data_IF_409659364865
#
_entry.id   IF_409659364865
#
_cell.length_a   1.000
_cell.length_b   1.000
_cell.length_c   1.000
_cell.angle_alpha   90.00
_cell.angle_beta   90.00
_cell.angle_gamma   90.00
#
_symmetry.space_group_name_H-M   'P 1'
#
loop_
_entity.id
_entity.type
_entity.pdbx_description
1 polymer ?
#
# COMPACT_ATOMS: atom_id res chain seq x y z
N UNK A 1 29.02 -49.46 -40.19
CA UNK A 1 29.26 -50.41 -39.42
C UNK A 1 30.18 -51.52 -39.41
N UNK A 2 30.61 -51.79 -40.74
CA UNK A 2 31.75 -52.42 -41.37
C UNK A 2 33.19 -51.64 -41.09
N UNK A 3 32.67 -50.45 -41.54
CA UNK A 3 34.04 -49.34 -41.45
C UNK A 3 34.69 -49.28 -40.39
N UNK A 4 33.71 -48.83 -39.22
CA UNK A 4 33.95 -48.98 -37.72
C UNK A 4 34.34 -50.05 -36.83
N UNK A 5 34.00 -50.96 -37.63
CA UNK A 5 34.35 -52.19 -36.95
C UNK A 5 35.92 -53.19 -37.37
N UNK A 6 36.08 -52.35 -38.83
CA UNK A 6 37.81 -52.43 -38.90
C UNK A 6 38.44 -51.46 -38.61
N UNK A 7 38.41 -50.44 -38.24
CA UNK A 7 38.97 -49.32 -37.53
C UNK A 7 39.17 -50.03 -36.03
N UNK A 8 38.06 -50.04 -35.34
CA UNK A 8 37.87 -50.77 -34.27
C UNK A 8 38.72 -51.78 -33.54
N UNK A 9 39.23 -53.07 -34.57
CA UNK A 9 40.13 -54.24 -34.81
C UNK A 9 41.55 -53.59 -35.26
N UNK A 10 41.98 -52.83 -35.92
CA UNK A 10 42.98 -51.84 -36.28
C UNK A 10 43.35 -51.66 -34.83
N UNK A 11 42.76 -50.63 -34.34
CA UNK A 11 43.19 -49.99 -33.25
C UNK A 11 43.50 -51.12 -31.83
N UNK A 12 42.81 -51.86 -31.87
CA UNK A 12 43.10 -53.08 -30.67
C UNK A 12 44.01 -53.95 -31.00
N UNK A 13 44.26 -54.14 -32.53
CA UNK A 13 45.65 -54.82 -33.09
C UNK A 13 46.94 -54.13 -32.21
N UNK A 14 46.35 -52.68 -32.72
CA UNK A 14 47.82 -51.55 -32.55
C UNK A 14 47.97 -51.63 -31.06
N UNK A 15 46.96 -51.73 -29.95
CA UNK A 15 47.03 -51.39 -29.23
C UNK A 15 47.72 -52.76 -28.12
N UNK A 16 47.60 -54.11 -28.69
CA UNK A 16 47.62 -55.41 -28.18
C UNK A 16 49.44 -55.42 -28.63
N UNK A 17 49.67 -54.86 -29.91
CA UNK A 17 51.04 -54.97 -30.25
C UNK A 17 52.11 -53.87 -28.91
N UNK A 18 51.20 -53.00 -28.73
CA UNK A 18 51.83 -52.18 -27.66
C UNK A 18 51.92 -52.94 -26.25
N UNK A 19 51.42 -53.89 -26.38
CA UNK A 19 51.23 -54.32 -24.82
C UNK A 19 51.76 -55.53 -24.94
N UNK A 20 52.74 -55.84 -25.59
CA UNK A 20 53.25 -57.40 -26.05
C UNK A 20 54.93 -57.36 -26.69
N UNK A 21 56.03 -55.91 -26.13
CA UNK A 21 56.82 -55.81 -27.07
C UNK A 21 57.96 -57.02 -26.81
N UNK A 22 57.92 -57.44 -25.41
CA UNK A 22 59.06 -58.46 -24.68
C UNK A 22 58.97 -59.55 -24.89
N UNK A 23 59.36 -60.55 -24.67
CA UNK A 23 59.04 -62.15 -24.50
C UNK A 23 58.34 -62.28 -23.34
N UNK A 24 58.89 -61.66 -22.32
CA UNK A 24 58.31 -61.61 -20.71
C UNK A 24 57.08 -61.29 -20.41
N UNK A 25 56.49 -60.50 -21.19
CA UNK A 25 55.13 -59.81 -21.04
C UNK A 25 54.15 -61.34 -21.64
N UNK A 26 54.86 -61.75 -22.26
CA UNK A 26 53.49 -63.24 -21.99
C UNK A 26 53.06 -63.85 -21.34
N UNK A 27 53.53 -63.80 -20.04
CA UNK A 27 53.12 -64.52 -18.53
C UNK A 27 52.29 -63.40 -17.93
N UNK A 28 51.73 -62.24 -18.32
CA UNK A 28 50.80 -61.81 -17.73
C UNK A 28 49.49 -61.06 -19.22
N UNK A 29 48.78 -61.78 -20.16
CA UNK A 29 48.46 -62.20 -21.04
C UNK A 29 46.88 -62.35 -20.39
N UNK A 30 47.28 -63.69 -19.49
CA UNK A 30 45.93 -64.24 -18.62
C UNK A 30 45.40 -62.93 -17.89
N UNK A 31 46.41 -61.98 -17.13
CA UNK A 31 45.92 -60.88 -16.39
C UNK A 31 45.43 -59.86 -17.42
N UNK A 32 46.18 -59.55 -18.68
CA UNK A 32 45.35 -58.68 -19.55
C UNK A 32 43.50 -59.15 -19.80
N UNK A 33 43.87 -60.49 -20.38
CA UNK A 33 42.60 -61.18 -20.98
C UNK A 33 41.98 -60.76 -20.06
N UNK A 34 41.51 -61.20 -18.67
CA UNK A 34 40.68 -60.80 -17.45
C UNK A 34 40.10 -59.36 -17.43
N UNK A 35 41.31 -58.62 -17.42
CA UNK A 35 41.37 -57.38 -17.53
C UNK A 35 40.07 -56.90 -18.82
N UNK A 36 40.14 -56.89 -19.55
CA UNK A 36 39.61 -56.72 -20.66
C UNK A 36 38.14 -57.52 -20.85
N UNK A 37 38.02 -58.62 -20.13
CA UNK A 37 36.62 -59.38 -20.21
C UNK A 37 36.24 -58.23 -18.94
N UNK A 38 36.93 -58.14 -17.83
CA UNK A 38 35.79 -56.95 -16.90
C UNK A 38 35.27 -56.05 -17.62
N UNK A 39 36.34 -55.24 -18.40
CA UNK A 39 35.77 -53.97 -19.03
C UNK A 39 34.64 -54.29 -19.95
N UNK A 40 34.74 -55.57 -20.55
CA UNK A 40 33.76 -55.95 -21.63
C UNK A 40 32.47 -56.27 -20.66
N UNK A 41 32.51 -56.62 -20.09
CA UNK A 41 31.51 -56.70 -18.67
C UNK A 41 30.76 -55.27 -18.29
N UNK A 42 31.71 -54.56 -17.96
CA UNK A 42 31.04 -53.54 -17.83
C UNK A 42 30.35 -52.56 -18.67
N UNK A 43 31.07 -52.82 -19.72
CA UNK A 43 30.32 -51.93 -20.82
C UNK A 43 29.04 -52.54 -21.48
N UNK A 44 28.69 -53.74 -21.51
CA UNK A 44 27.51 -54.38 -21.78
C UNK A 44 26.44 -53.92 -20.58
N UNK A 45 26.91 -54.29 -19.41
CA UNK A 45 26.12 -53.91 -18.01
C UNK A 45 26.21 -52.34 -18.43
N UNK A 46 26.64 -51.24 -18.75
CA UNK A 46 25.84 -50.29 -19.22
C UNK A 46 25.63 -50.09 -20.04
N UNK A 47 25.40 -50.42 -21.05
CA UNK A 47 24.80 -50.34 -22.11
C UNK A 47 23.59 -51.24 -22.20
N UNK A 48 23.25 -52.49 -21.37
CA UNK A 48 21.57 -52.89 -21.52
C UNK A 48 20.83 -51.87 -20.33
N UNK A 49 21.42 -51.46 -19.18
CA UNK A 49 21.13 -49.71 -18.00
C UNK A 49 20.78 -48.83 -18.79
N UNK A 50 21.40 -48.61 -19.57
CA UNK A 50 20.80 -47.48 -20.98
C UNK A 50 19.78 -47.59 -21.85
N UNK A 51 19.78 -48.73 -22.45
CA UNK A 51 18.84 -49.06 -23.26
C UNK A 51 17.64 -49.60 -22.25
N UNK A 52 17.55 -50.18 -21.05
CA UNK A 52 16.39 -50.48 -20.18
C UNK A 52 16.08 -48.91 -20.10
N UNK A 53 16.61 -48.00 -19.63
CA UNK A 53 16.18 -46.85 -19.06
C UNK A 53 15.81 -46.17 -20.41
N UNK A 54 16.30 -45.94 -21.51
CA UNK A 54 15.45 -45.29 -22.54
C UNK A 54 14.35 -45.86 -23.23
N UNK A 55 14.09 -47.52 -22.98
CA UNK A 55 12.92 -48.03 -22.87
C UNK A 55 12.01 -48.00 -22.49
N UNK A 56 12.41 -48.00 -21.11
CA UNK A 56 11.50 -47.47 -19.86
C UNK A 56 10.66 -46.17 -20.00
N UNK A 57 11.46 -45.11 -20.39
CA UNK A 57 10.86 -43.96 -20.97
C UNK A 57 10.31 -43.16 -21.66
N UNK A 58 10.55 -44.05 -23.05
CA UNK A 58 9.69 -44.39 -24.27
C UNK A 58 8.41 -44.76 -23.89
N UNK A 59 8.11 -46.39 -22.83
CA UNK A 59 7.31 -46.18 -22.32
C UNK A 59 6.21 -45.26 -21.62
N UNK A 60 6.85 -45.12 -20.93
CA UNK A 60 6.22 -44.00 -19.76
C UNK A 60 5.51 -42.84 -20.91
N UNK A 61 6.43 -42.38 -21.31
CA UNK A 61 6.32 -40.99 -22.32
C UNK A 61 5.05 -41.58 -23.15
N UNK A 62 4.89 -42.69 -23.93
CA UNK A 62 3.85 -43.04 -24.53
C UNK A 62 2.44 -43.51 -23.78
N UNK A 63 2.61 -43.76 -22.64
CA UNK A 63 1.13 -44.08 -21.77
C UNK A 63 0.85 -42.34 -21.44
N UNK A 64 1.65 -41.45 -20.87
CA UNK A 64 1.46 -39.86 -20.51
C UNK A 64 0.79 -39.74 -22.16
N UNK A 65 1.52 -40.04 -23.37
CA UNK A 65 0.43 -39.37 -24.55
C UNK A 65 -0.55 -39.63 -24.67
N UNK A 66 -1.16 -41.24 -24.04
CA UNK A 66 -2.73 -42.11 -24.15
C UNK A 66 -3.37 -41.33 -23.22
N UNK A 67 -2.47 -41.44 -22.43
CA UNK A 67 -3.88 -40.81 -21.17
C UNK A 67 -4.10 -39.27 -21.45
N UNK A 68 -3.31 -38.59 -21.76
CA UNK A 68 -3.46 -37.00 -22.25
C UNK A 68 -4.47 -36.74 -23.38
N UNK A 69 -4.63 -37.91 -24.35
CA UNK A 69 -5.15 -37.59 -25.71
C UNK A 69 -7.16 -38.13 -24.67
N UNK A 70 -6.67 -39.27 -24.09
CA UNK A 70 -8.10 -39.43 -23.47
C UNK A 70 -8.78 -38.22 -22.29
N UNK A 71 -7.58 -37.42 -21.76
CA UNK A 71 -8.26 -36.21 -21.31
C UNK A 71 -8.99 -35.22 -22.11
N UNK A 72 -7.67 -35.05 -22.77
CA UNK A 72 -8.47 -34.01 -23.71
C UNK A 72 -9.47 -34.45 -24.47
N UNK A 73 -10.07 -36.26 -24.53
CA UNK A 73 -11.52 -35.84 -25.05
C UNK A 73 -12.72 -35.78 -24.23
N UNK A 74 -12.27 -36.34 -23.08
CA UNK A 74 -12.81 -35.91 -21.50
C UNK A 74 -13.47 -34.67 -21.58
N UNK A 75 -12.52 -33.67 -21.56
CA UNK A 75 -12.32 -31.95 -21.54
C UNK A 75 -13.64 -31.14 -22.65
N UNK A 76 -13.19 -32.18 -24.13
CA UNK A 76 -14.08 -31.57 -25.36
C UNK A 76 -15.74 -31.82 -25.14
N UNK A 77 -15.79 -33.65 -24.22
CA UNK A 77 -17.47 -33.62 -23.74
C UNK A 77 -17.78 -32.30 -22.58
N UNK A 78 -17.12 -32.46 -21.45
CA UNK A 78 -17.72 -31.29 -20.70
C UNK A 78 -17.54 -30.15 -21.31
N UNK A 79 -16.81 -29.71 -22.10
CA UNK A 79 -17.21 -28.17 -22.55
C UNK A 79 -18.11 -27.93 -23.61
N UNK A 80 -18.86 -29.40 -24.37
CA UNK A 80 -19.59 -29.24 -24.74
C UNK A 80 -21.25 -29.40 -24.22
N UNK A 81 -20.97 -29.94 -22.66
CA UNK A 81 -22.02 -30.29 -21.73
C UNK A 81 -22.09 -28.74 -21.50
N UNK A 82 -21.27 -27.98 -20.81
CA UNK A 82 -20.96 -26.16 -20.40
C UNK A 82 -21.70 -25.99 -21.20
N UNK A 83 -21.13 -26.04 -23.10
CA UNK A 83 -21.90 -25.00 -23.91
C UNK A 83 -23.40 -25.19 -24.01
N UNK A 84 -24.14 -26.75 -23.54
CA UNK A 84 -25.53 -26.61 -23.54
C UNK A 84 -25.96 -26.02 -22.64
N UNK A 85 -25.41 -26.01 -21.32
CA UNK A 85 -26.24 -25.56 -19.89
C UNK A 85 -26.78 -24.69 -20.21
N UNK A 86 -25.12 -23.52 -20.98
CA UNK A 86 -24.94 -22.15 -21.00
C UNK A 86 -26.17 -21.45 -21.76
N UNK A 87 -26.58 -22.75 -22.99
CA UNK A 87 -27.78 -22.19 -23.76
C UNK A 87 -28.98 -22.41 -23.00
N UNK A 88 -29.05 -23.15 -22.34
CA UNK A 88 -30.01 -23.84 -21.52
C UNK A 88 -30.45 -22.66 -20.21
N UNK A 89 -29.46 -22.02 -19.62
CA UNK A 89 -29.53 -20.89 -19.06
C UNK A 89 -29.80 -19.64 -19.44
N UNK A 90 -29.58 -19.11 -20.63
CA UNK A 90 -30.16 -18.32 -21.36
C UNK A 90 -31.81 -18.07 -21.25
N UNK A 91 -31.81 -19.38 -21.92
CA UNK A 91 -33.58 -19.38 -21.99
C UNK A 91 -34.40 -19.22 -20.48
N UNK A 92 -33.64 -19.61 -19.47
CA UNK A 92 -34.23 -19.28 -18.00
C UNK A 92 -34.19 -17.91 -17.90
N UNK A 93 -32.94 -17.36 -17.78
CA UNK A 93 -32.41 -16.00 -17.70
C UNK A 93 -33.41 -15.23 -18.40
N UNK A 94 -34.09 -15.65 -20.24
CA UNK A 94 -35.33 -14.72 -20.02
C UNK A 94 -36.64 -14.70 -19.56
N UNK A 95 -36.86 -15.81 -18.80
CA UNK A 95 -37.90 -16.10 -17.90
C UNK A 95 -38.09 -15.65 -16.94
N UNK A 96 -36.42 -15.17 -16.52
CA UNK A 96 -36.78 -14.29 -15.01
C UNK A 96 -36.73 -12.88 -14.96
N UNK A 97 -37.04 -12.38 -16.25
CA UNK A 97 -37.05 -11.16 -16.93
C UNK A 97 -38.37 -10.40 -15.67
N UNK A 98 -39.30 -11.39 -15.30
CA UNK A 98 -40.09 -10.26 -14.45
C UNK A 98 -39.75 -10.69 -13.06
N UNK A 99 -38.90 -11.50 -12.55
CA UNK A 99 -38.44 -11.31 -11.06
C UNK A 99 -37.41 -10.78 -11.08
N UNK A 100 -36.73 -10.12 -12.01
CA UNK A 100 -35.66 -9.04 -12.20
C UNK A 100 -36.44 -7.97 -11.54
N UNK A 101 -37.63 -7.69 -12.24
CA UNK A 101 -38.37 -6.26 -12.72
C UNK A 101 -39.06 -6.09 -11.31
N UNK A 102 -39.35 -7.04 -10.79
CA UNK A 102 -39.96 -7.33 -9.71
C UNK A 102 -39.34 -6.88 -8.49
N UNK A 103 -37.84 -7.75 -8.53
CA UNK A 103 -36.95 -7.48 -7.62
C UNK A 103 -36.49 -6.08 -7.64
N UNK A 104 -36.40 -5.20 -8.75
CA UNK A 104 -35.83 -3.93 -8.97
C UNK A 104 -36.81 -2.47 -8.48
N UNK A 105 -38.51 -2.98 -8.82
CA UNK A 105 -39.61 -2.39 -8.09
C UNK A 105 -39.67 -2.63 -6.70
N UNK A 106 -39.14 -3.89 -5.79
CA UNK A 106 -39.21 -3.88 -4.53
C UNK A 106 -37.49 -3.06 -4.14
N UNK A 107 -36.59 -3.44 -4.50
CA UNK A 107 -35.47 -2.25 -4.18
C UNK A 107 -35.88 -0.78 -4.27
N UNK A 108 -36.95 -0.13 -5.51
CA UNK A 108 -37.09 1.26 -5.31
C UNK A 108 -37.94 1.08 -4.26
N UNK A 109 -39.28 0.34 -3.82
CA UNK A 109 -40.23 0.63 -2.70
C UNK A 109 -39.21 0.30 -1.30
N UNK A 110 -38.20 -0.02 -1.11
CA UNK A 110 -37.57 -0.57 0.15
C UNK A 110 -36.46 0.60 0.06
N UNK A 111 -36.07 1.89 -0.99
CA UNK A 111 -35.02 2.35 -0.92
C UNK A 111 -36.44 3.72 -0.31
N UNK A 112 -37.46 3.78 -1.03
CA UNK A 112 -38.45 5.37 -0.60
C UNK A 112 -38.83 4.92 0.66
N UNK A 113 -39.23 3.76 0.87
CA UNK A 113 -39.85 3.28 3.07
C UNK A 113 -38.29 3.90 3.81
N UNK A 114 -36.88 3.81 3.26
CA UNK A 114 -36.15 4.23 4.03
C UNK A 114 -36.25 5.10 4.34
N UNK A 115 -35.94 5.85 2.80
CA UNK A 115 -35.28 7.67 2.66
C UNK A 115 -36.99 8.35 3.47
N UNK A 116 -38.02 7.89 3.36
CA UNK A 116 -38.95 8.59 3.87
C UNK A 116 -38.94 8.98 5.84
N UNK A 117 -38.60 8.37 6.06
CA UNK A 117 -38.32 8.24 7.92
C UNK A 117 -37.46 9.97 7.69
N UNK A 118 -36.28 9.72 6.99
CA UNK A 118 -35.38 10.69 6.67
C UNK A 118 -35.55 12.07 6.34
N UNK A 119 -36.85 12.25 5.33
CA UNK A 119 -37.53 13.15 4.24
C UNK A 119 -38.31 13.93 5.66
N UNK A 120 -39.03 13.28 6.16
CA UNK A 120 -39.88 14.09 6.99
C UNK A 120 -39.39 14.73 8.38
N UNK A 121 -38.09 14.06 8.65
CA UNK A 121 -37.03 14.83 9.51
C UNK A 121 -36.05 15.79 9.39
N UNK A 122 -35.88 16.29 7.77
CA UNK A 122 -35.06 17.01 7.48
C UNK A 122 -34.96 18.35 8.33
N UNK A 123 -36.51 18.99 8.31
CA UNK A 123 -36.03 20.28 8.86
C UNK A 123 -35.65 19.98 10.66
N UNK A 124 -36.34 19.55 10.96
CA UNK A 124 -35.80 19.09 12.55
C UNK A 124 -34.06 18.96 12.54
N UNK A 125 -33.60 17.89 11.74
CA UNK A 125 -32.34 17.44 11.79
C UNK A 125 -31.43 18.93 11.58
N UNK A 126 -31.66 19.85 10.32
CA UNK A 126 -31.57 20.63 9.99
C UNK A 126 -31.62 21.87 10.83
N UNK A 127 -32.28 22.17 11.87
CA UNK A 127 -32.63 23.33 12.72
C UNK A 127 -31.66 22.87 14.14
N UNK A 128 -31.30 21.41 14.21
CA UNK A 128 -30.40 20.62 15.61
C UNK A 128 -28.72 20.68 14.91
N UNK A 129 -28.65 20.78 13.46
CA UNK A 129 -27.34 20.58 12.81
C UNK A 129 -27.13 22.16 13.64
N UNK A 130 -27.86 22.91 12.98
CA UNK A 130 -27.36 24.24 13.25
C UNK A 130 -26.99 24.68 14.84
N UNK A 131 -27.80 24.47 15.87
CA UNK A 131 -27.83 24.77 17.06
C UNK A 131 -26.04 24.09 17.38
N UNK A 132 -25.79 22.68 17.17
CA UNK A 132 -24.76 22.01 17.17
C UNK A 132 -23.50 22.61 16.96
N UNK A 133 -23.44 23.22 15.76
CA UNK A 133 -22.54 24.06 15.14
C UNK A 133 -22.37 25.10 15.67
N UNK A 134 -23.39 26.36 16.10
CA UNK A 134 -23.60 27.28 17.08
C UNK A 134 -22.60 27.13 18.70
N UNK A 135 -22.77 25.78 19.15
CA UNK A 135 -22.25 25.29 20.17
C UNK A 135 -20.83 24.79 20.44
N UNK A 136 -20.51 24.53 19.18
CA UNK A 136 -18.89 23.98 18.51
C UNK A 136 -18.62 22.72 18.73
N UNK A 137 -20.21 21.99 18.64
CA UNK A 137 -19.82 20.32 18.83
C UNK A 137 -19.80 19.81 17.43
N UNK A 138 -18.67 19.81 16.84
CA UNK A 138 -18.10 19.86 15.22
C UNK A 138 -18.57 18.37 14.82
N UNK A 139 -18.37 17.24 15.82
CA UNK A 139 -18.14 16.12 15.80
C UNK A 139 -19.56 15.52 15.41
N UNK A 140 -20.54 15.80 16.24
CA UNK A 140 -22.05 15.78 16.12
C UNK A 140 -22.86 16.03 15.43
N UNK A 141 -22.39 17.66 14.70
CA UNK A 141 -22.84 18.32 13.55
C UNK A 141 -22.47 17.74 12.62
N UNK A 142 -20.95 17.30 12.31
CA UNK A 142 -20.70 16.50 11.19
C UNK A 142 -21.68 14.70 10.79
N UNK A 143 -21.91 14.53 11.88
CA UNK A 143 -22.53 13.47 11.92
C UNK A 143 -23.91 13.58 11.56
N UNK A 144 -24.76 14.34 12.06
CA UNK A 144 -26.20 14.77 11.44
C UNK A 144 -26.05 15.33 9.90
N UNK A 145 -25.37 16.13 9.20
CA UNK A 145 -24.98 16.59 8.27
C UNK A 145 -24.52 15.25 7.22
N UNK A 146 -24.00 14.74 7.88
CA UNK A 146 -23.35 13.36 6.91
C UNK A 146 -24.92 12.54 6.88
N UNK A 147 -25.23 12.26 7.52
CA UNK A 147 -26.78 11.39 7.34
C UNK A 147 -27.96 12.77 6.40
N UNK A 148 -27.79 13.85 6.57
CA UNK A 148 -28.54 14.10 5.63
C UNK A 148 -28.10 14.06 4.31
N UNK A 149 -26.72 14.59 3.95
CA UNK A 149 -25.62 14.32 2.47
C UNK A 149 -26.12 12.77 1.96
N UNK A 150 -26.15 11.60 3.03
CA UNK A 150 -26.21 9.92 2.64
C UNK A 150 -27.64 10.24 1.60
N UNK A 151 -28.52 10.80 2.90
CA UNK A 151 -30.09 10.36 2.16
C UNK A 151 -30.33 11.17 0.91
N UNK A 152 -29.73 12.44 0.55
CA UNK A 152 -30.33 12.96 -0.17
C UNK A 152 -29.34 12.29 -1.62
N UNK A 153 -27.77 11.87 -1.44
CA UNK A 153 -27.43 11.75 -2.57
C UNK A 153 -27.24 9.94 -3.17
N UNK A 154 -28.45 8.85 -2.10
CA UNK A 154 -29.05 7.87 -2.58
C UNK A 154 -30.13 8.51 -2.86
N UNK A 155 -30.54 9.18 -2.48
CA UNK A 155 -31.84 9.62 -3.41
C UNK A 155 -31.86 10.05 -4.69
N UNK A 156 -30.54 10.72 -5.23
CA UNK A 156 -30.02 11.48 -5.98
C UNK A 156 -29.69 10.10 -6.95
N UNK A 157 -28.91 9.15 -6.34
CA UNK A 157 -28.39 8.06 -7.35
C UNK A 157 -29.57 7.58 -7.91
N UNK A 158 -30.10 6.93 -7.02
CA UNK A 158 -31.47 5.68 -7.30
C UNK A 158 -32.49 6.62 -8.45
N UNK A 159 -32.70 7.78 -8.52
CA UNK A 159 -33.23 8.82 -9.87
C UNK A 159 -32.68 8.69 -10.71
N UNK A 160 -30.92 8.68 -10.85
CA UNK A 160 -30.35 8.64 -11.93
C UNK A 160 -30.59 7.54 -12.66
N UNK A 161 -30.08 6.51 -11.62
CA UNK A 161 -30.50 4.80 -12.16
C UNK A 161 -31.87 4.21 -13.00
N UNK A 162 -32.55 5.50 -12.17
CA UNK A 162 -33.90 5.17 -13.13
C UNK A 162 -34.41 5.89 -14.35
N UNK A 163 -33.99 6.87 -14.34
CA UNK A 163 -33.85 8.07 -15.67
C UNK A 163 -32.90 9.19 -15.59
N UNK A 164 -31.86 8.88 -15.97
CA UNK A 164 -30.50 9.83 -16.02
C UNK A 164 -31.10 11.30 -16.72
N UNK A 165 -31.63 10.83 -17.67
CA UNK A 165 -32.19 12.45 -18.09
C UNK A 165 -33.23 13.12 -17.26
N UNK A 166 -33.81 12.70 -16.51
CA UNK A 166 -34.77 12.87 -15.49
C UNK A 166 -34.42 14.31 -15.31
N UNK A 167 -33.75 15.60 -15.26
CA UNK A 167 -33.53 16.51 -14.68
C UNK A 167 -34.67 17.51 -14.06
N UNK A 168 -36.07 16.97 -14.06
CA UNK A 168 -36.67 17.76 -12.94
C UNK A 168 -36.58 17.05 -11.57
N UNK A 169 -36.39 15.79 -12.03
CA UNK A 169 -36.54 15.60 -10.31
C UNK A 169 -35.52 15.36 -9.75
N UNK A 170 -34.62 15.90 -10.30
CA UNK A 170 -33.15 15.65 -9.84
C UNK A 170 -32.99 17.20 -9.37
N UNK A 171 -33.90 18.42 -9.53
CA UNK A 171 -33.87 19.48 -9.35
C UNK A 171 -34.95 19.68 -7.99
N UNK A 172 -35.86 18.57 -8.30
CA UNK A 172 -36.83 18.88 -7.18
C UNK A 172 -36.46 18.24 -5.63
N UNK A 173 -35.18 17.57 -5.60
CA UNK A 173 -34.14 16.75 -4.54
C UNK A 173 -33.40 17.69 -4.36
N UNK A 174 -32.83 18.46 -5.46
CA UNK A 174 -31.49 19.47 -4.99
C UNK A 174 -32.60 20.75 -4.28
N UNK A 175 -33.89 21.30 -4.58
CA UNK A 175 -34.75 22.39 -3.81
C UNK A 175 -34.71 21.48 -2.61
N UNK A 176 -35.39 20.37 -2.21
CA UNK A 176 -35.58 19.91 -1.37
C UNK A 176 -34.65 19.97 -0.12
N UNK A 177 -33.55 19.87 -0.73
CA UNK A 177 -32.00 19.78 0.23
C UNK A 177 -31.39 20.94 0.21
N UNK A 178 -32.21 21.99 -0.25
CA UNK A 178 -31.17 23.38 -0.45
C UNK A 178 -30.47 23.71 0.88
N UNK A 179 -31.46 23.66 2.14
CA UNK A 179 -30.27 24.06 3.36
C UNK A 179 -29.27 23.12 3.73
N UNK A 180 -29.17 21.65 2.57
CA UNK A 180 -27.82 21.03 2.62
C UNK A 180 -26.66 21.60 2.12
N UNK A 181 -27.20 22.11 0.84
CA UNK A 181 -26.26 22.21 0.28
C UNK A 181 -26.00 23.19 -1.10
N UNK A 182 -26.87 24.45 -0.94
CA UNK A 182 -26.80 25.18 -1.95
C UNK A 182 -26.87 27.01 -0.96
N UNK A 183 -26.32 27.94 -1.50
CA UNK A 183 -26.38 29.05 -0.53
C UNK A 183 -26.51 29.17 1.23
N UNK A 184 -25.48 29.39 1.35
CA UNK A 184 -26.19 29.22 3.13
C UNK A 184 -25.99 28.05 4.33
N UNK A 185 -25.96 26.70 3.02
CA UNK A 185 -25.86 25.36 3.40
C UNK A 185 -25.32 25.33 4.88
N UNK A 186 -25.85 24.19 5.36
CA UNK A 186 -25.30 23.35 7.04
C UNK A 186 -23.67 23.33 6.65
N UNK A 187 -23.56 22.24 5.67
CA UNK A 187 -22.15 21.97 4.70
C UNK A 187 -20.50 23.29 5.16
N UNK A 188 -21.18 24.42 4.56
CA UNK A 188 -20.67 25.84 4.74
C UNK A 188 -20.49 26.23 6.13
N UNK A 189 -21.31 26.26 6.85
CA UNK A 189 -20.87 26.90 8.29
C UNK A 189 -20.04 26.25 8.67
N UNK A 190 -20.77 24.30 9.06
CA UNK A 190 -19.47 23.59 9.43
C UNK A 190 -18.05 24.41 9.13
N UNK A 191 -17.83 23.95 7.67
CA UNK A 191 -16.23 24.42 7.18
C UNK A 191 -16.05 26.14 7.73
N UNK A 192 -16.71 27.03 7.77
CA UNK A 192 -16.21 28.15 8.28
C UNK A 192 -16.11 28.01 9.80
N UNK A 193 -16.79 27.39 10.65
CA UNK A 193 -16.52 27.04 12.11
C UNK A 193 -15.45 26.21 11.85
N UNK A 194 -15.02 25.36 11.17
CA UNK A 194 -13.41 24.12 11.23
C UNK A 194 -12.37 25.01 10.96
N UNK A 195 -12.71 26.14 9.84
CA UNK A 195 -11.59 27.32 9.35
C UNK A 195 -10.94 28.05 10.52
N UNK A 196 -12.55 28.82 10.81
CA UNK A 196 -11.80 29.79 12.27
C UNK A 196 -11.11 29.01 13.72
N UNK A 197 -11.07 27.63 13.79
CA UNK A 197 -10.85 27.24 14.78
C UNK A 197 -9.22 26.56 13.72
N UNK A 198 -8.91 26.39 12.89
CA UNK A 198 -7.68 25.94 12.67
C UNK A 198 -6.60 27.17 12.15
N UNK A 199 -7.18 28.44 11.72
CA UNK A 199 -7.00 29.40 12.13
C UNK A 199 -6.30 30.03 13.56
N UNK A 200 -6.68 29.52 14.21
CA UNK A 200 -6.61 30.29 15.92
C UNK A 200 -6.06 28.79 16.35
N UNK A 201 -5.60 27.69 15.47
CA UNK A 201 -5.09 26.43 15.98
C UNK A 201 -4.31 26.41 17.34
N UNK A 202 -3.05 27.72 17.58
CA UNK A 202 -2.36 27.40 18.71
C UNK A 202 -2.75 27.99 19.53
N UNK A 203 -3.82 29.21 19.92
CA UNK A 203 -4.73 29.32 20.71
C UNK A 203 -5.47 27.89 21.15
N UNK A 204 -6.13 27.73 20.27
CA UNK A 204 -6.86 26.48 20.51
C UNK A 204 -6.57 25.25 21.39
N UNK A 205 -5.19 24.65 20.74
CA UNK A 205 -4.14 23.42 21.48
C UNK A 205 -3.55 24.11 22.81
N UNK A 206 -3.41 24.91 22.99
CA UNK A 206 -3.39 25.69 24.74
C UNK A 206 -4.60 25.50 25.28
N UNK A 207 -5.98 26.14 24.92
CA UNK A 207 -7.16 26.20 26.17
C UNK A 207 -7.51 24.99 25.92
N UNK A 208 -7.96 24.16 24.78
CA UNK A 208 -8.72 22.52 24.52
C UNK A 208 -8.01 22.14 23.29
N UNK A 209 -6.84 21.33 23.07
CA UNK A 209 -6.40 20.90 22.31
C UNK A 209 -7.70 19.30 21.97
N UNK A 210 -8.86 19.24 22.32
CA UNK A 210 -9.86 18.08 22.21
C UNK A 210 -10.38 18.66 20.69
N UNK A 211 -10.70 19.92 20.87
CA UNK A 211 -11.35 20.99 19.69
C UNK A 211 -10.64 20.80 18.44
N UNK A 212 -9.28 20.96 18.36
CA UNK A 212 -8.16 21.17 17.11
C UNK A 212 -8.48 19.50 17.00
N UNK A 213 -8.94 18.55 17.31
CA UNK A 213 -8.47 16.85 17.13
C UNK A 213 -9.60 16.74 16.61
N UNK A 214 -11.27 17.34 17.40
CA UNK A 214 -12.40 16.63 16.49
C UNK A 214 -12.52 17.96 15.23
N UNK A 215 -11.91 18.87 15.09
CA UNK A 215 -11.67 19.59 13.59
C UNK A 215 -10.97 18.54 12.04
N UNK A 216 -9.65 18.15 12.97
CA UNK A 216 -9.01 17.44 12.05
C UNK A 216 -9.42 16.09 11.53
N UNK A 217 -10.17 15.47 13.04
CA UNK A 217 -10.66 14.21 12.45
C UNK A 217 -12.24 14.22 11.50
N UNK A 218 -13.20 15.33 11.80
CA UNK A 218 -14.21 15.71 10.27
C UNK A 218 -13.21 15.97 9.03
N UNK A 219 -12.09 16.92 8.79
CA UNK A 219 -11.33 16.71 7.47
C UNK A 219 -11.23 15.55 7.35
N UNK A 220 -10.26 14.45 8.04
CA UNK A 220 -9.54 13.38 7.59
C UNK A 220 -10.86 12.23 7.02
N UNK A 221 -12.34 12.51 7.99
CA UNK A 221 -13.31 11.49 7.95
C UNK A 221 -13.93 12.33 6.23
N UNK A 222 -14.09 13.40 5.55
CA UNK A 222 -14.40 13.87 4.73
C UNK A 222 -13.56 13.41 3.74
N UNK A 223 -11.89 13.50 3.61
CA UNK A 223 -11.47 12.79 2.48
C UNK A 223 -11.69 11.54 2.11
N UNK A 224 -11.90 10.53 3.28
CA UNK A 224 -12.05 9.23 3.27
C UNK A 224 -13.77 9.22 2.03
N UNK A 225 -14.49 9.97 3.03
CA UNK A 225 -15.69 10.44 1.93
C UNK A 225 -15.60 10.67 0.76
N UNK A 226 -14.70 11.34 0.41
CA UNK A 226 -14.47 12.05 -1.13
C UNK A 226 -13.76 10.58 -2.02
N UNK A 227 -12.55 9.80 -1.30
CA UNK A 227 -11.92 8.50 -1.80
C UNK A 227 -13.12 7.71 -2.38
N UNK A 228 -13.99 7.37 -1.61
CA UNK A 228 -14.99 6.30 -1.71
C UNK A 228 -16.11 7.03 -2.68
N UNK A 229 -16.26 8.40 -2.98
CA UNK A 229 -17.47 8.71 -3.95
C UNK A 229 -16.78 8.48 -5.57
N UNK A 230 -15.55 8.92 -5.51
CA UNK A 230 -14.66 9.14 -6.57
C UNK A 230 -14.57 7.32 -7.02
N UNK A 231 -14.32 6.26 -6.18
CA UNK A 231 -14.68 5.25 -6.32
C UNK A 231 -15.66 4.50 -7.15
N UNK A 232 -16.67 5.56 -6.76
CA UNK A 232 -18.06 4.32 -6.55
C UNK A 232 -18.31 5.26 -8.07
N UNK A 233 -17.68 6.52 -8.55
CA UNK A 233 -18.02 7.42 -10.16
C UNK A 233 -17.52 6.13 -10.85
N UNK A 234 -16.52 5.58 -10.56
CA UNK A 234 -15.54 4.30 -11.86
C UNK A 234 -16.59 3.90 -11.61
N UNK A 235 -17.72 3.18 -11.29
CA UNK A 235 -18.15 1.88 -10.83
C UNK A 235 -19.50 2.45 -12.21
N UNK A 236 -20.52 3.31 -11.02
CA UNK A 236 -21.33 4.16 -11.87
C UNK A 236 -21.60 5.15 -12.65
N UNK A 237 -21.05 5.67 -12.61
CA UNK A 237 -20.58 6.81 -13.36
C UNK A 237 -21.22 8.25 -12.87
N UNK A 238 -21.72 7.93 -11.69
CA UNK A 238 -22.72 8.99 -11.08
C UNK A 238 -21.53 9.69 -9.94
N UNK A 239 -21.73 10.75 -9.36
CA UNK A 239 -21.02 11.87 -8.46
C UNK A 239 -22.36 12.54 -8.02
N UNK A 240 -22.59 12.64 -6.77
CA UNK A 240 -23.63 14.06 -6.21
C UNK A 240 -22.72 15.26 -6.63
N UNK A 241 -23.42 16.41 -6.48
CA UNK A 241 -23.38 17.96 -6.74
C UNK A 241 -22.73 18.21 -5.51
N UNK A 242 -21.53 19.02 -5.55
CA UNK A 242 -20.75 19.44 -4.47
C UNK A 242 -19.48 18.52 -4.21
N UNK A 243 -19.36 16.74 -4.48
CA UNK A 243 -18.75 16.44 -4.32
C UNK A 243 -17.71 16.16 -5.84
N UNK A 244 -15.90 16.22 -5.30
CA UNK A 244 -15.33 16.12 -3.90
C UNK A 244 -15.10 17.66 -3.45
N UNK A 245 -15.04 17.48 -2.02
CA UNK A 245 -15.25 18.79 -1.67
C UNK A 245 -13.94 19.31 -1.06
N UNK A 246 -12.87 17.87 -1.02
CA UNK A 246 -11.66 18.69 -1.00
C UNK A 246 -10.98 19.51 0.13
N UNK A 247 -11.82 19.15 1.81
CA UNK A 247 -11.34 19.93 2.74
C UNK A 247 -10.25 19.86 2.96
N UNK A 248 -9.30 18.71 2.74
CA UNK A 248 -8.02 18.55 3.16
C UNK A 248 -6.81 19.57 2.72
N UNK A 249 -7.16 19.38 0.78
CA UNK A 249 -6.13 20.75 0.33
C UNK A 249 -6.83 22.17 0.97
N UNK A 250 -7.88 22.73 1.54
CA UNK A 250 -8.11 23.65 1.79
C UNK A 250 -7.77 24.08 3.28
N UNK A 251 -7.77 22.73 4.13
CA UNK A 251 -7.01 23.22 4.97
C UNK A 251 -5.37 23.21 5.10
N UNK A 252 -5.07 22.92 3.86
CA UNK A 252 -3.54 23.03 3.73
C UNK A 252 -3.46 24.54 3.31
N UNK A 253 -4.25 25.27 2.85
CA UNK A 253 -4.60 27.08 2.47
C UNK A 253 -4.58 27.78 3.37
N UNK A 254 -5.49 27.73 3.74
CA UNK A 254 -6.09 28.08 5.36
C UNK A 254 -5.10 28.09 6.85
N UNK A 255 -3.89 27.34 6.07
CA UNK A 255 -3.07 27.12 7.20
C UNK A 255 -2.29 28.58 7.97
N UNK A 256 -2.43 28.96 9.17
CA UNK A 256 -1.71 30.18 9.61
C UNK A 256 -0.11 30.17 10.15
N UNK A 257 0.25 29.29 9.59
CA UNK A 257 1.76 28.77 9.57
C UNK A 257 2.89 30.05 8.41
N UNK A 258 2.22 29.68 7.37
CA UNK A 258 3.12 31.07 6.70
C UNK A 258 2.61 32.49 6.96
N UNK A 259 1.70 32.76 7.28
CA UNK A 259 1.39 34.04 7.93
C UNK A 259 2.04 34.60 9.31
N UNK A 260 2.71 33.46 9.96
CA UNK A 260 3.17 33.68 11.22
C UNK A 260 4.67 33.67 10.99
N UNK A 261 5.16 32.92 9.89
CA UNK A 261 6.40 33.01 9.55
C UNK A 261 6.51 34.21 8.71
N UNK A 262 5.84 34.72 7.69
CA UNK A 262 6.06 35.97 6.92
C UNK A 262 5.77 37.25 8.06
N UNK A 263 4.93 37.09 9.32
CA UNK A 263 5.04 38.13 10.56
C UNK A 263 5.78 38.31 11.49
N UNK A 264 6.93 37.47 11.24
CA UNK A 264 8.47 37.16 11.57
C UNK A 264 9.17 39.00 10.71
N UNK A 265 8.65 39.51 9.99
CA UNK A 265 9.21 40.39 8.94
C UNK A 265 9.74 41.69 9.92
N UNK A 266 9.68 42.04 11.37
CA UNK A 266 10.65 43.10 11.82
C UNK A 266 12.08 43.12 11.57
N UNK A 267 13.24 42.73 11.60
CA UNK A 267 14.08 42.91 11.26
C UNK A 267 14.31 42.89 10.34
N UNK A 268 14.78 44.05 9.33
CA UNK A 268 14.98 44.41 8.27
C UNK A 268 16.29 44.98 7.88
N UNK A 269 17.27 44.31 6.96
CA UNK A 269 18.60 44.51 6.51
C UNK A 269 19.45 46.06 6.72
N UNK A 270 18.63 47.19 6.92
CA UNK A 270 18.94 48.42 7.61
C UNK A 270 19.26 48.49 9.11
N UNK A 271 18.61 47.59 9.57
CA UNK A 271 18.23 47.79 10.88
C UNK A 271 19.07 46.79 11.73
N UNK A 272 20.08 46.29 11.59
CA UNK A 272 20.72 45.26 12.04
C UNK A 272 22.01 44.22 11.07
N UNK A 273 22.64 44.29 11.26
CA UNK A 273 23.82 44.08 10.57
C UNK A 273 24.28 42.37 10.84
N UNK A 274 23.33 41.58 11.46
CA UNK A 274 22.87 40.39 11.66
C UNK A 274 21.42 39.89 11.35
N UNK A 275 20.93 40.82 10.99
CA UNK A 275 19.35 40.82 10.33
C UNK A 275 18.99 39.03 10.34
N UNK A 276 19.49 38.44 9.05
CA UNK A 276 19.39 37.44 8.65
C UNK A 276 19.75 36.18 9.75
N UNK A 277 20.69 36.22 10.59
CA UNK A 277 21.08 35.51 11.63
C UNK A 277 20.12 35.53 12.73
N UNK A 278 19.46 36.53 13.03
CA UNK A 278 18.56 36.78 13.93
C UNK A 278 17.17 36.39 13.82
N UNK A 279 16.56 36.82 12.33
CA UNK A 279 15.34 36.18 11.80
C UNK A 279 15.40 34.52 12.11
N UNK A 280 16.40 34.26 11.15
CA UNK A 280 16.31 32.29 11.12
C UNK A 280 16.01 31.73 12.42
N UNK A 281 17.32 32.73 13.82
CA UNK A 281 16.95 31.97 15.20
C UNK A 281 15.35 32.55 15.69
N UNK A 282 14.84 33.81 15.45
CA UNK A 282 13.61 33.74 15.93
C UNK A 282 12.70 32.60 15.26
N UNK A 283 12.55 32.48 13.54
CA UNK A 283 11.97 31.70 12.57
C UNK A 283 11.76 29.96 13.74
N UNK A 284 13.38 29.21 13.78
CA UNK A 284 13.37 28.46 14.53
C UNK A 284 12.91 28.61 16.09
N UNK A 285 12.79 29.29 16.81
CA UNK A 285 12.13 29.30 18.05
C UNK A 285 10.31 29.17 17.14
N UNK A 286 9.95 30.24 16.55
CA UNK A 286 8.56 30.14 16.73
C UNK A 286 8.36 28.58 16.32
N UNK A 287 8.77 27.65 15.65
CA UNK A 287 8.46 26.56 14.45
C UNK A 287 8.82 25.75 16.08
N UNK A 288 9.72 26.01 16.62
CA UNK A 288 9.84 24.58 17.51
C UNK A 288 8.74 24.79 18.70
N UNK A 289 8.57 26.09 19.53
CA UNK A 289 7.43 26.49 20.50
C UNK A 289 5.99 25.98 19.77
N UNK A 290 6.43 26.30 18.36
CA UNK A 290 4.68 25.56 18.08
C UNK A 290 4.48 24.32 17.84
N UNK A 291 5.74 23.21 17.54
CA UNK A 291 6.03 21.96 17.26
C UNK A 291 6.07 21.41 18.37
N UNK A 292 6.34 21.97 19.77
CA UNK A 292 6.29 21.12 20.69
C UNK A 292 4.80 21.31 21.62
N UNK A 293 3.62 21.97 21.28
CA UNK A 293 2.49 22.12 21.55
C UNK A 293 1.39 21.44 20.26
N UNK A 294 2.04 21.16 19.35
CA UNK A 294 1.85 20.06 18.61
C UNK A 294 2.39 18.94 17.85
N UNK A 295 2.20 18.07 18.25
CA UNK A 295 2.65 16.81 18.15
C UNK A 295 1.81 16.02 16.37
N UNK A 296 1.56 16.94 15.69
CA UNK A 296 0.77 16.11 14.48
C UNK A 296 1.54 16.08 13.53
N UNK A 297 2.07 15.05 12.30
CA UNK A 297 2.55 14.73 11.61
C UNK A 297 2.60 16.08 10.33
N UNK A 298 1.17 16.25 10.26
CA UNK A 298 0.50 17.14 9.22
C UNK A 298 0.86 18.70 9.59
N UNK A 299 0.73 18.94 10.74
CA UNK A 299 1.52 20.49 10.90
C UNK A 299 2.88 20.30 10.83
N UNK A 300 3.64 19.51 10.76
CA UNK A 300 4.77 19.27 10.70
C UNK A 300 5.33 19.91 9.17
N UNK A 301 4.50 18.96 8.38
CA UNK A 301 4.38 19.38 7.14
C UNK A 301 4.46 20.93 6.56
N UNK A 302 3.60 21.49 6.97
CA UNK A 302 3.00 22.68 7.00
C UNK A 302 4.05 23.22 7.52
N UNK A 303 4.96 23.21 7.79
CA UNK A 303 6.09 24.38 9.03
C UNK A 303 6.84 24.12 7.70
N UNK A 304 6.99 23.03 7.35
CA UNK A 304 8.31 22.58 6.40
C UNK A 304 8.25 23.24 4.94
N UNK A 305 7.20 23.19 4.69
CA UNK A 305 6.60 23.74 3.30
C UNK A 305 7.04 25.28 3.43
N UNK A 306 6.27 26.00 4.62
CA UNK A 306 6.24 27.30 4.55
C UNK A 306 7.64 28.11 5.23
N UNK A 307 8.17 27.42 5.67
CA UNK A 307 10.10 27.62 6.09
C UNK A 307 11.16 27.08 4.46
N UNK A 308 10.16 26.26 3.68
CA UNK A 308 11.23 26.00 2.72
C UNK A 308 10.99 27.17 1.36
N UNK A 309 9.53 27.21 1.64
CA UNK A 309 8.86 29.04 0.88
C UNK A 309 10.07 30.13 1.38
N UNK A 310 9.83 30.52 2.26
CA UNK A 310 10.47 31.83 2.93
C UNK A 310 11.85 31.19 3.16
N UNK A 311 13.05 30.35 3.07
CA UNK A 311 14.11 30.14 2.47
C UNK A 311 14.47 30.33 1.25
N UNK A 312 13.83 29.79 0.27
CA UNK A 312 13.51 30.24 -1.04
C UNK A 312 13.47 31.39 -1.64
N UNK A 313 12.26 32.21 -0.76
CA UNK A 313 12.73 33.83 -0.89
C UNK A 313 13.51 34.61 -0.60
N UNK A 314 13.97 34.22 0.42
CA UNK A 314 15.75 34.79 0.88
C UNK A 314 16.59 34.46 -0.10
N UNK A 315 17.06 33.33 -0.41
CA UNK A 315 17.72 32.47 -1.83
C UNK A 315 17.47 33.47 -2.98
N UNK A 316 16.24 33.65 -2.87
CA UNK A 316 16.08 34.70 -4.12
C UNK A 316 16.37 36.52 -3.87
N UNK A 317 16.70 36.97 -2.95
CA UNK A 317 17.48 38.25 -2.90
C UNK A 317 18.69 37.73 -2.98
N UNK A 318 19.11 39.63 -3.25
CA UNK A 318 21.13 39.60 -3.40
C UNK A 318 21.51 40.04 -2.12
N UNK A 319 22.02 38.56 -1.61
CA UNK A 319 22.34 38.13 -0.44
C UNK A 319 23.95 38.11 -0.54
N UNK A 320 24.80 39.23 0.56
CA UNK A 320 26.43 38.86 0.39
C UNK A 320 26.87 37.60 0.51
N UNK A 321 28.29 37.52 0.90
CA UNK A 321 28.76 36.19 0.88
C UNK A 321 28.87 35.41 2.30
N UNK A 322 28.95 36.59 3.75
CA UNK A 322 28.29 36.01 4.90
C UNK A 322 26.79 35.83 5.03
N UNK A 323 26.30 36.23 4.55
CA UNK A 323 24.50 35.73 4.34
C UNK A 323 24.53 34.64 3.93
N UNK A 324 24.99 34.41 2.62
CA UNK A 324 25.39 33.21 2.41
C UNK A 324 25.51 32.14 3.09
N UNK A 325 26.82 32.20 3.76
CA UNK A 325 27.26 31.32 4.35
C UNK A 325 26.40 30.89 6.03
N UNK A 326 25.93 31.96 6.72
CA UNK A 326 24.82 31.93 7.52
C UNK A 326 23.32 31.21 7.30
N UNK A 327 23.32 31.61 5.83
CA UNK A 327 21.69 30.67 5.48
C UNK A 327 21.95 29.00 5.13
N UNK A 328 23.51 29.00 4.78
CA UNK A 328 23.69 27.23 4.54
C UNK A 328 23.65 26.66 6.09
N UNK A 329 24.59 27.25 6.59
CA UNK A 329 24.91 26.93 8.44
C UNK A 329 23.69 26.43 8.84
N UNK A 330 22.75 27.65 8.53
CA UNK A 330 21.56 27.40 9.08
C UNK A 330 20.23 26.50 8.73
N UNK A 331 20.39 26.02 7.61
CA UNK A 331 19.78 25.14 6.64
C UNK A 331 20.21 23.35 6.90
N UNK A 332 21.77 23.54 6.74
CA UNK A 332 22.86 22.10 6.77
C UNK A 332 22.94 21.68 8.17
N UNK A 333 22.60 22.22 9.37
CA UNK A 333 23.37 22.47 10.24
C UNK A 333 22.06 22.47 11.99
N UNK A 334 21.39 22.85 11.24
CA UNK A 334 20.53 23.55 12.32
C UNK A 334 18.92 23.43 12.33
N UNK A 335 18.83 23.40 10.95
CA UNK A 335 17.32 22.88 10.46
C UNK A 335 16.74 21.52 10.30
N UNK A 336 18.08 20.85 9.93
CA UNK A 336 18.35 19.35 9.43
C UNK A 336 18.49 18.62 10.92
N UNK A 337 19.12 19.04 11.73
CA UNK A 337 19.11 18.43 13.18
C UNK A 337 18.26 18.85 14.20
N UNK A 338 16.65 20.01 13.83
CA UNK A 338 15.54 20.11 13.83
C UNK A 338 14.41 19.07 13.11
N UNK A 339 14.56 18.55 12.15
CA UNK A 339 14.49 16.97 11.96
C UNK A 339 14.22 15.84 12.18
N UNK A 340 15.52 15.54 12.99
CA UNK A 340 16.16 14.40 13.62
C UNK A 340 15.73 14.70 14.88
N UNK A 341 15.36 15.78 15.76
CA UNK A 341 15.66 15.91 17.33
C UNK A 341 14.34 16.10 17.59
N UNK A 342 12.91 16.29 16.83
CA UNK A 342 11.43 16.19 17.40
C UNK A 342 11.76 13.94 17.39
N UNK A 343 10.39 13.62 17.74
CA UNK A 343 10.77 12.75 18.80
C UNK A 343 10.68 10.93 17.06
N UNK A 344 11.88 10.83 17.41
CA UNK A 344 12.51 9.70 16.38
C UNK A 344 12.03 8.33 16.20
N UNK A 345 10.29 8.56 17.50
CA UNK A 345 9.82 7.43 17.61
C UNK A 345 8.61 6.78 16.38
N UNK A 346 8.64 7.54 15.34
CA UNK A 346 7.50 7.25 14.40
C UNK A 346 7.87 6.05 13.97
N UNK A 347 9.10 6.22 13.23
CA UNK A 347 10.08 4.88 12.71
C UNK A 347 10.10 3.78 13.50
N UNK A 348 10.64 4.07 14.60
CA UNK A 348 10.89 2.93 15.54
C UNK A 348 9.83 2.47 16.17
N UNK A 349 8.57 3.41 16.31
CA UNK A 349 7.43 2.65 17.10
C UNK A 349 6.65 2.13 16.24
N UNK A 350 6.76 2.44 14.75
CA UNK A 350 6.43 1.66 13.46
C UNK A 350 6.72 0.50 13.29
N UNK A 351 8.09 0.39 13.08
CA UNK A 351 8.40 -1.08 13.21
C UNK A 351 8.20 -1.50 14.07
N UNK A 352 8.40 -1.32 15.74
CA UNK A 352 8.21 -2.11 16.73
C UNK A 352 6.42 -2.71 16.59
N UNK A 353 5.99 -1.45 16.56
CA UNK A 353 4.19 -2.04 16.02
C UNK A 353 3.93 -3.50 15.22
N UNK A 354 5.05 -3.22 14.17
CA UNK A 354 5.11 -4.00 12.72
C UNK A 354 5.44 -5.47 13.59
N UNK A 355 6.76 -5.01 14.49
CA UNK A 355 7.52 -6.82 14.98
C UNK A 355 6.45 -7.09 16.73
N UNK A 356 5.39 -6.51 16.32
CA UNK A 356 4.80 -6.92 17.64
C UNK A 356 3.63 -7.36 17.00
N UNK A 357 2.74 -7.31 16.07
CA UNK A 357 1.92 -7.75 15.47
C UNK A 357 2.51 -9.24 14.76
N UNK A 358 3.99 -9.41 14.10
CA UNK A 358 4.59 -10.54 13.82
C UNK A 358 4.49 -11.30 15.29
N UNK A 359 5.07 -11.12 16.22
CA UNK A 359 5.26 -11.68 17.82
C UNK A 359 4.10 -12.11 18.03
N UNK A 360 2.75 -11.35 17.97
CA UNK A 360 1.98 -12.12 18.32
C UNK A 360 1.08 -13.11 17.35
N UNK A 361 1.56 -12.70 16.30
CA UNK A 361 0.86 -14.23 15.57
C UNK A 361 1.56 -15.19 15.45
N UNK A 362 2.96 -15.22 16.01
CA UNK A 362 3.67 -16.30 16.33
C UNK A 362 3.63 -17.05 17.55
N UNK A 363 2.62 -16.23 18.38
CA UNK A 363 2.37 -16.07 20.20
C UNK A 363 1.23 -17.07 19.59
N UNK A 364 -0.20 -16.59 18.99
CA UNK A 364 -1.62 -17.08 18.88
C UNK A 364 -1.22 -18.30 17.68
N UNK A 365 0.03 -18.68 17.22
CA UNK A 365 0.09 -19.95 16.59
C UNK A 365 1.04 -21.14 16.92
N UNK A 366 1.61 -20.60 18.10
CA UNK A 366 2.18 -21.61 19.11
C UNK A 366 1.14 -22.02 19.73
N UNK A 367 0.41 -21.24 20.72
CA UNK A 367 -0.84 -21.57 21.36
C UNK A 367 -1.71 -22.67 20.62
N UNK A 368 -2.66 -22.15 19.49
CA UNK A 368 -2.99 -22.99 18.85
C UNK A 368 -2.13 -24.25 18.14
N UNK A 369 -1.12 -24.77 18.27
CA UNK A 369 -0.39 -25.91 18.10
C UNK A 369 -0.63 -26.55 19.26
N UNK A 370 -0.27 -25.97 20.22
CA UNK A 370 -0.14 -26.20 22.03
C UNK A 370 -1.75 -26.93 22.93
N UNK A 371 -2.72 -25.54 21.80
CA UNK A 371 -4.45 -26.40 22.80
C UNK A 371 -5.24 -26.62 21.47
N UNK A 372 -4.98 -26.55 20.50
CA UNK A 372 -6.21 -27.02 19.50
C UNK A 372 -5.88 -28.89 18.63
N UNK A 373 -6.50 -29.67 19.47
CA UNK A 373 -6.42 -30.88 18.82
C UNK A 373 -7.80 -31.34 18.39
N UNK A 374 -8.54 -29.89 17.54
CA UNK A 374 -9.53 -30.88 17.23
C UNK A 374 -10.03 -28.88 16.57
N UNK A 375 -10.51 -29.72 14.98
CA UNK A 375 -11.03 -28.64 13.99
C UNK A 375 -12.28 -27.83 14.67
N UNK A 376 -12.19 -26.60 14.48
CA UNK A 376 -13.06 -25.64 13.53
C UNK A 376 -12.09 -24.65 13.48
N UNK A 377 -11.44 -23.86 12.29
CA UNK A 377 -11.31 -22.21 12.05
C UNK A 377 -12.90 -21.70 12.51
N UNK A 378 -12.57 -21.32 13.93
CA UNK A 378 -13.85 -20.16 14.32
C UNK A 378 -13.44 -18.77 12.85
N UNK A 379 -14.51 -18.30 12.60
CA UNK A 379 -14.14 -17.02 11.68
C UNK A 379 -13.80 -16.08 12.27
N UNK A 380 -13.46 -15.65 13.70
CA UNK A 380 -12.67 -14.60 14.77
C UNK A 380 -11.00 -14.88 14.18
N UNK A 381 -10.79 -16.15 14.03
CA UNK A 381 -9.29 -16.40 14.05
C UNK A 381 -8.43 -15.95 12.57
N UNK A 382 -9.51 -16.22 11.67
CA UNK A 382 -9.17 -15.89 10.31
C UNK A 382 -9.12 -14.15 10.09
N UNK A 383 -9.64 -13.45 10.84
CA UNK A 383 -10.44 -12.08 11.17
C UNK A 383 -9.23 -12.04 11.95
N UNK A 384 -8.62 -12.27 12.85
CA UNK A 384 -7.68 -11.80 13.78
C UNK A 384 -6.45 -11.57 12.81
N UNK A 385 -6.04 -12.89 12.55
CA UNK A 385 -5.01 -13.17 11.28
C UNK A 385 -5.20 -11.96 10.37
N UNK A 386 -5.70 -12.01 9.59
CA UNK A 386 -6.12 -10.67 8.56
C UNK A 386 -6.37 -9.18 8.84
N UNK A 387 -6.62 -8.91 10.30
CA UNK A 387 -6.52 -7.53 10.65
C UNK A 387 -4.76 -7.22 11.02
N UNK A 388 -4.21 -8.57 11.51
CA UNK A 388 -3.06 -8.33 12.05
C UNK A 388 -1.80 -7.91 11.11
N UNK A 389 -2.26 -8.87 10.01
CA UNK A 389 -1.55 -8.63 8.26
C UNK A 389 -1.32 -7.56 7.96
N UNK A 390 -3.10 -6.59 7.33
CA UNK A 390 -2.94 -5.59 7.19
C UNK A 390 -2.99 -4.04 7.74
N UNK A 391 -2.48 -4.57 9.33
CA UNK A 391 -2.10 -3.36 10.07
C UNK A 391 -0.31 -3.38 9.82
N UNK A 392 0.21 -4.72 9.52
CA UNK A 392 1.63 -4.40 9.53
C UNK A 392 1.99 -4.49 7.83
N UNK A 393 1.13 -4.63 6.42
CA UNK A 393 0.87 -4.17 5.65
C UNK A 393 0.60 -3.09 5.16
N UNK A 394 0.06 -2.24 6.00
CA UNK A 394 -0.13 -0.90 5.98
C UNK A 394 1.18 0.07 6.67
N UNK A 395 1.52 -0.62 7.97
CA UNK A 395 2.86 -0.08 8.57
C UNK A 395 4.19 0.10 7.70
N UNK A 396 3.77 -0.96 6.81
CA UNK A 396 5.04 -1.25 6.15
C UNK A 396 4.99 -0.22 4.50
N UNK A 397 3.84 -0.34 3.96
CA UNK A 397 3.65 0.89 2.95
C UNK A 397 4.34 2.50 3.17
N UNK A 398 3.40 2.25 4.52
CA UNK A 398 3.67 3.85 5.14
C UNK A 398 5.35 4.10 5.28
N UNK A 399 5.99 2.92 5.78
CA UNK A 399 7.23 2.77 6.04
C UNK A 399 8.12 3.30 4.53
N UNK A 400 7.79 2.73 3.72
CA UNK A 400 7.89 2.73 2.56
C UNK A 400 7.49 3.53 1.71
N UNK A 401 7.11 4.47 1.87
CA UNK A 401 6.07 5.81 0.77
C UNK A 401 7.15 6.59 1.74
N UNK A 402 7.28 7.05 3.26
CA UNK A 402 8.40 7.71 3.52
C UNK A 402 9.70 7.73 3.40
N UNK A 403 10.52 6.50 2.55
CA UNK A 403 11.72 6.16 2.09
C UNK A 403 11.60 6.62 0.65
N UNK A 404 10.44 6.49 -0.08
CA UNK A 404 10.21 6.88 -1.41
C UNK A 404 10.19 8.59 -1.54
N UNK A 405 9.11 8.91 -0.06
CA UNK A 405 9.64 10.51 -0.64
C UNK A 405 10.92 11.18 -0.35
N UNK A 406 11.79 10.68 0.70
CA UNK A 406 13.16 10.52 0.86
C UNK A 406 13.56 10.41 -0.89
N UNK A 407 13.38 9.42 -1.59
CA UNK A 407 14.12 9.22 -2.88
C UNK A 407 13.61 10.13 -4.20
N UNK A 408 12.13 10.22 -3.87
CA UNK A 408 11.88 11.52 -4.74
C UNK A 408 12.52 12.80 -4.94
N UNK A 409 12.99 13.15 -3.44
CA UNK A 409 14.21 14.61 -3.09
C UNK A 409 15.38 13.97 -3.63
N UNK A 410 15.70 13.08 -3.83
CA UNK A 410 16.96 11.95 -4.23
C UNK A 410 17.44 12.63 -5.59
N UNK A 411 15.93 12.65 -6.28
CA UNK A 411 16.12 12.48 -7.83
C UNK A 411 17.13 13.37 -8.86
N UNK A 412 17.71 14.44 -8.02
CA UNK A 412 18.39 15.54 -8.51
C UNK A 412 20.15 15.62 -8.08
N UNK A 413 20.69 14.60 -7.79
CA UNK A 413 21.88 14.73 -7.55
C UNK A 413 22.93 13.38 -7.48
N UNK A 414 23.10 12.68 -8.54
CA UNK A 414 23.79 11.49 -8.96
C UNK A 414 25.02 11.00 -7.91
N UNK A 415 25.19 11.90 -6.51
CA UNK A 415 26.50 11.01 -6.58
C UNK A 415 26.67 10.32 -4.66
N UNK A 416 25.07 10.61 -4.32
CA UNK A 416 25.16 10.09 -2.77
C UNK A 416 24.57 8.47 -2.95
N UNK A 417 24.53 8.12 -4.34
CA UNK A 417 23.91 6.58 -4.01
C UNK A 417 24.88 5.36 -3.67
N UNK A 418 26.04 5.86 -3.29
CA UNK A 418 27.34 4.42 -2.77
C UNK A 418 27.30 4.46 -1.32
N UNK A 419 26.81 5.39 -0.30
CA UNK A 419 26.84 5.17 0.48
C UNK A 419 25.87 5.07 1.34
N UNK A 420 24.18 5.15 0.76
CA UNK A 420 23.01 4.60 1.09
C UNK A 420 22.77 3.36 1.26
N UNK A 421 23.43 2.29 0.10
CA UNK A 421 23.56 0.89 -0.11
C UNK A 421 24.48 0.16 1.10
N UNK A 422 25.56 1.23 1.84
CA UNK A 422 26.50 0.45 3.39
C UNK A 422 25.87 0.74 4.34
N UNK A 423 24.48 0.83 4.40
CA UNK A 423 23.78 1.33 5.87
C UNK A 423 22.83 0.53 5.91
N UNK A 424 21.86 -0.15 4.90
CA UNK A 424 21.11 -0.81 4.57
C UNK A 424 21.63 -2.31 4.94
N UNK A 425 22.90 -2.57 4.42
CA UNK A 425 22.95 -4.18 4.09
C UNK A 425 23.28 -4.57 5.72
N UNK A 426 23.59 -3.83 6.62
CA UNK A 426 24.00 -3.96 8.34
C UNK A 426 22.96 -4.51 8.95
N UNK A 427 22.15 -4.24 8.85
CA UNK A 427 20.35 -4.26 9.34
C UNK A 427 19.61 -5.60 9.03
N UNK A 428 19.98 -6.29 7.58
CA UNK A 428 19.30 -7.53 7.28
C UNK A 428 19.96 -9.28 7.29
N UNK A 429 21.60 -8.72 8.44
CA UNK A 429 22.12 -9.60 8.63
C UNK A 429 21.78 -10.70 10.08
N UNK A 430 21.00 -11.65 10.30
CA UNK A 430 21.05 -12.48 11.84
C UNK A 430 22.77 -12.55 12.29
N UNK A 431 22.43 -12.29 12.93
CA UNK A 431 23.61 -12.45 14.31
C UNK A 431 24.13 -13.96 14.49
N UNK A 432 25.32 -14.18 13.19
CA UNK A 432 25.45 -15.35 13.81
C UNK A 432 26.48 -15.49 14.72
N UNK A 433 26.25 -16.30 15.98
CA UNK A 433 27.05 -16.42 16.49
C UNK A 433 28.15 -17.35 16.80
N UNK A 434 28.64 -17.74 17.75
CA UNK A 434 30.68 -18.25 17.11
C UNK A 434 30.48 -19.62 17.55
N UNK A 435 30.59 -20.22 15.87
CA UNK A 435 30.74 -21.93 16.36
C UNK A 435 32.11 -21.99 15.74
N UNK A 436 33.21 -21.89 16.29
CA UNK A 436 34.65 -22.24 16.21
C UNK A 436 34.70 -23.18 17.95
N UNK A 437 34.51 -24.08 17.29
CA UNK A 437 35.60 -25.62 17.64
C UNK A 437 34.94 -27.26 17.59
N UNK A 438 36.13 -27.82 17.22
CA UNK A 438 35.49 -29.25 16.88
C UNK A 438 34.34 -29.75 15.95
N UNK A 439 34.89 -30.04 14.66
CA UNK A 439 35.78 -31.96 14.52
C UNK A 439 36.27 -31.49 13.04
N UNK A 440 37.94 -31.50 13.16
CA UNK A 440 38.90 -32.19 12.58
C UNK A 440 39.45 -33.11 13.24
N UNK A 441 39.00 -34.34 13.45
CA UNK A 441 40.34 -35.48 13.76
C UNK A 441 39.07 -36.73 14.13
N UNK A 442 38.77 -37.81 12.61
CA UNK A 442 38.83 -38.68 12.84
C UNK A 442 37.92 -39.05 11.01
#
# INVERSE_FOLDING_TARGET
>A
MEETSREAVATAVQRVAGMLQRSDQLDKVDQYRRREARKKASVEARLKAAIQSQLDGVRTGLTQLHTALVDVKDIQNSLADVSKDWRQSINTIESLKDVKDAVVQHSQLASAVENLKNIFSVPEIVASTQQLIEQADLLQAHRKLMELECSRDDLMYEQYRMDSRNTSDMHLISIYFEDVSVNQGLSDELAKQLWMVLQRSMVTVRRDPTMLVSVVRVIEREEKIDRRMVDRKKQTGFIPPGRPKRWKDKMFQVSTVSTRIEGTQSVTREADKMWLVRLLEIMRKYVLDDLIVVQNLMIFGLYHNAVSTRVTELAAEDLEANEIVSLLTWVLNTYKRYREELPQCYVQYMIAIINNCQTFRESINSLKRKYSQASELTDSDAVIERTLNEVAKEGCQYLLDEVFLDLEVSSFSSTRFLFSWGRVSLFFLPPLGPMLSTVAKS
#
